data_IF_008216708082
#
_entry.id   IF_008216708082
#
_cell.length_a   1.000
_cell.length_b   1.000
_cell.length_c   1.000
_cell.angle_alpha   90.00
_cell.angle_beta   90.00
_cell.angle_gamma   90.00
#
_symmetry.space_group_name_H-M   'P 1'
#
loop_
_entity.id
_entity.type
_entity.pdbx_description
1 polymer ?
#
# COMPACT_ATOMS: atom_id res chain seq x y z
N UNK A 1 45.69 5.40 15.96
CA UNK A 1 44.58 5.24 15.99
C UNK A 1 43.66 3.94 15.62
N UNK A 2 43.05 3.81 16.44
CA UNK A 2 42.50 2.03 16.21
C UNK A 2 40.77 2.35 16.56
N UNK A 3 39.65 2.87 16.49
CA UNK A 3 38.67 2.83 16.73
C UNK A 3 37.53 2.31 15.70
N UNK A 4 38.42 1.73 14.47
CA UNK A 4 37.27 1.33 13.72
C UNK A 4 37.27 -0.34 14.11
N UNK A 5 37.65 -0.96 14.83
CA UNK A 5 37.34 -2.39 14.85
C UNK A 5 35.93 -2.29 16.01
N UNK A 6 35.63 -1.51 16.91
CA UNK A 6 34.59 -1.75 17.19
C UNK A 6 33.20 -1.08 16.52
N UNK A 7 33.18 -0.32 16.16
CA UNK A 7 31.96 0.26 14.59
C UNK A 7 31.51 -0.78 14.12
N UNK A 8 32.52 -1.74 13.39
CA UNK A 8 31.93 -2.93 12.48
C UNK A 8 30.91 -3.80 12.79
N UNK A 9 30.34 -4.09 14.25
CA UNK A 9 28.98 -4.95 14.10
C UNK A 9 27.66 -4.24 13.86
N UNK A 10 27.99 -2.53 14.61
CA UNK A 10 26.95 -1.69 14.46
C UNK A 10 26.50 -1.63 13.60
N UNK A 11 26.92 -1.15 12.49
CA UNK A 11 26.70 -0.86 11.12
C UNK A 11 26.05 -2.08 10.20
N UNK A 12 26.35 -3.35 10.74
CA UNK A 12 25.47 -4.53 10.32
C UNK A 12 24.24 -4.41 10.82
N UNK A 13 24.04 -3.94 12.41
CA UNK A 13 22.58 -4.42 12.88
C UNK A 13 21.57 -3.37 12.58
N UNK A 14 22.32 -2.05 12.64
CA UNK A 14 22.12 -0.81 12.76
C UNK A 14 20.63 -0.85 11.51
N UNK A 15 20.66 -0.73 9.75
CA UNK A 15 19.75 -0.92 9.33
C UNK A 15 18.40 -1.55 9.36
N UNK A 16 18.99 -2.88 10.59
CA UNK A 16 17.98 -3.82 10.74
C UNK A 16 16.70 -3.39 11.67
N UNK A 17 17.78 -2.41 12.76
CA UNK A 17 16.77 -1.72 13.64
C UNK A 17 15.71 -1.18 13.27
N UNK A 18 16.69 -0.19 12.18
CA UNK A 18 16.05 1.38 11.66
C UNK A 18 14.13 0.49 10.74
N UNK A 19 14.88 -0.51 10.57
CA UNK A 19 13.91 -0.96 9.36
C UNK A 19 12.58 -1.92 10.17
N UNK A 20 12.91 -2.28 11.19
CA UNK A 20 11.95 -2.83 11.66
C UNK A 20 11.02 -1.79 13.03
N UNK A 21 11.82 -1.13 13.79
CA UNK A 21 11.50 0.22 14.08
C UNK A 21 10.16 1.20 12.99
N UNK A 22 10.35 1.20 12.22
CA UNK A 22 9.72 2.01 11.12
C UNK A 22 8.72 0.79 10.68
N UNK A 23 8.86 0.02 10.21
CA UNK A 23 7.92 -1.23 10.18
C UNK A 23 6.70 -1.22 11.70
N UNK A 24 7.40 -1.02 12.99
CA UNK A 24 6.51 -1.66 13.31
C UNK A 24 5.58 -0.06 14.03
N UNK A 25 6.49 0.83 13.89
CA UNK A 25 5.84 2.30 13.92
C UNK A 25 4.30 2.59 12.90
N UNK A 26 4.56 2.25 11.85
CA UNK A 26 3.55 2.04 10.19
C UNK A 26 2.41 1.06 10.72
N UNK A 27 3.14 -0.14 11.77
CA UNK A 27 1.87 -1.21 12.19
C UNK A 27 1.05 -0.66 13.33
N UNK A 28 1.85 -0.03 14.04
CA UNK A 28 1.16 0.69 15.24
C UNK A 28 0.04 1.46 14.89
N UNK A 29 0.72 2.74 14.37
CA UNK A 29 -0.33 3.75 13.25
C UNK A 29 -1.26 3.17 12.37
N UNK A 30 -1.13 2.24 12.03
CA UNK A 30 -1.80 1.68 10.82
C UNK A 30 -2.94 0.94 11.65
N UNK A 31 -2.74 0.31 12.66
CA UNK A 31 -3.90 -0.44 13.58
C UNK A 31 -4.84 0.38 14.37
N UNK A 32 -4.16 1.96 15.00
CA UNK A 32 -4.72 3.29 15.50
C UNK A 32 -5.78 3.68 14.24
N UNK A 33 -5.06 3.87 12.85
CA UNK A 33 -6.36 4.41 12.06
C UNK A 33 -7.21 3.64 11.56
N UNK A 34 -6.79 2.02 11.64
CA UNK A 34 -8.31 1.26 11.63
C UNK A 34 -9.17 1.17 12.11
N UNK A 35 -8.55 1.23 13.20
CA UNK A 35 -9.29 1.04 14.83
C UNK A 35 -10.81 2.93 14.62
N UNK A 36 -10.31 3.57 14.31
CA UNK A 36 -11.00 5.21 14.46
C UNK A 36 -11.74 5.76 13.31
N UNK A 37 -11.46 4.76 12.08
CA UNK A 37 -11.96 4.83 10.51
C UNK A 37 -12.52 3.54 10.26
N UNK A 38 -13.78 3.01 10.86
CA UNK A 38 -14.53 1.77 10.81
C UNK A 38 -15.50 2.17 9.52
N UNK A 39 -15.52 3.05 8.83
CA UNK A 39 -17.20 3.52 8.38
C UNK A 39 -16.24 3.74 6.56
N UNK A 40 -16.89 3.11 5.40
CA UNK A 40 -16.56 3.11 3.98
C UNK A 40 -17.08 4.39 3.80
N UNK A 41 -16.72 5.34 3.49
CA UNK A 41 -16.76 6.38 3.26
C UNK A 41 -15.85 6.92 1.83
N UNK A 42 -16.67 8.04 0.67
CA UNK A 42 -15.83 8.25 -0.01
C UNK A 42 -15.48 7.34 -1.24
N UNK A 43 -13.78 6.98 -1.75
CA UNK A 43 -13.88 5.93 -2.81
C UNK A 43 -13.24 4.33 -1.88
N UNK A 44 -13.15 4.43 -0.53
CA UNK A 44 -12.88 3.43 -0.12
C UNK A 44 -14.08 2.40 0.05
N UNK A 45 -15.50 3.02 -0.01
CA UNK A 45 -17.02 2.29 -0.18
C UNK A 45 -17.16 2.04 -1.52
N UNK A 46 -16.77 2.80 -2.44
CA UNK A 46 -16.58 2.62 -3.97
C UNK A 46 -16.03 1.29 -4.65
N UNK A 47 -14.51 1.01 -3.71
CA UNK A 47 -13.45 0.27 -4.33
C UNK A 47 -14.12 -1.03 -3.46
N UNK A 48 -14.99 -1.25 -2.22
CA UNK A 48 -15.49 -2.30 -1.87
C UNK A 48 -16.73 -3.27 -2.36
N UNK A 49 -17.79 -1.68 -2.34
CA UNK A 49 -18.94 -2.08 -3.34
C UNK A 49 -18.70 -2.73 -4.95
N UNK A 50 -17.34 -2.38 -5.50
CA UNK A 50 -17.26 -2.97 -6.88
C UNK A 50 -16.24 -4.52 -6.13
N UNK A 51 -15.41 -4.62 -5.16
CA UNK A 51 -15.51 -5.94 -4.88
C UNK A 51 -16.70 -6.49 -5.12
N UNK A 52 -17.78 -6.50 -4.50
CA UNK A 52 -18.65 -7.56 -3.81
C UNK A 52 -19.68 -8.02 -4.75
N UNK A 53 -19.73 -6.31 -5.58
CA UNK A 53 -20.57 -6.81 -7.29
C UNK A 53 -19.47 -7.87 -8.45
N UNK A 54 -18.44 -7.85 -8.04
CA UNK A 54 -17.16 -8.86 -8.89
C UNK A 54 -17.53 -10.15 -8.13
N UNK A 55 -17.63 -10.51 -6.96
CA UNK A 55 -17.51 -11.94 -6.67
C UNK A 55 -19.40 -12.18 -6.38
N UNK A 56 -19.97 -11.21 -6.75
CA UNK A 56 -21.27 -11.75 -6.61
C UNK A 56 -21.54 -12.35 -8.44
N UNK A 57 -20.61 -12.21 -9.48
CA UNK A 57 -20.30 -12.28 -10.55
C UNK A 57 -20.90 -10.91 -11.23
N UNK A 58 -21.79 -9.90 -10.60
CA UNK A 58 -22.26 -8.66 -11.70
C UNK A 58 -21.40 -8.18 -12.49
N UNK A 59 -20.05 -8.11 -12.32
CA UNK A 59 -19.11 -7.73 -13.01
C UNK A 59 -18.51 -6.30 -12.04
N UNK A 60 -17.58 -5.05 -12.84
CA UNK A 60 -17.23 -4.48 -12.35
C UNK A 60 -18.31 -2.93 -12.37
N UNK A 61 -19.41 -3.38 -12.24
CA UNK A 61 -20.43 -2.31 -10.99
C UNK A 61 -21.09 -1.68 -9.80
N UNK A 62 -21.13 -0.51 -10.15
CA UNK A 62 -21.22 -0.01 -8.76
C UNK A 62 -22.99 0.07 -8.48
N UNK A 63 -23.07 -0.40 -7.13
CA UNK A 63 -24.81 -0.85 -7.08
C UNK A 63 -25.28 0.48 -6.29
N UNK A 64 -24.34 1.05 -5.77
CA UNK A 64 -25.05 2.45 -5.41
C UNK A 64 -24.72 3.73 -6.09
N UNK A 65 -25.28 3.43 -7.88
CA UNK A 65 -25.66 4.71 -8.74
C UNK A 65 -26.94 5.34 -8.07
N UNK A 66 -26.56 6.76 -7.96
CA UNK A 66 -26.75 7.82 -7.81
C UNK A 66 -27.71 8.47 -8.95
N UNK A 67 -29.23 7.85 -9.32
CA UNK A 67 -29.76 8.02 -10.50
C UNK A 67 -29.78 9.14 -11.13
N UNK A 68 -29.27 10.30 -10.19
CA UNK A 68 -29.40 12.07 -10.36
C UNK A 68 -27.95 12.01 -10.70
N UNK A 69 -26.68 11.43 -11.01
CA UNK A 69 -25.69 11.83 -11.35
C UNK A 69 -25.63 11.25 -13.15
N UNK A 70 -26.58 10.43 -13.36
CA UNK A 70 -26.50 10.28 -15.06
C UNK A 70 -27.35 11.25 -15.53
N UNK A 71 -28.01 12.63 -14.86
CA UNK A 71 -28.21 13.42 -16.12
C UNK A 71 -27.33 14.44 -16.31
N UNK A 72 -26.41 14.68 -16.19
CA UNK A 72 -25.48 15.94 -16.33
C UNK A 72 -24.55 14.93 -17.57
N UNK A 73 -24.39 14.04 -17.99
CA UNK A 73 -23.55 13.19 -19.39
C UNK A 73 -22.24 13.38 -18.25
N UNK A 74 -21.84 13.07 -17.30
CA UNK A 74 -21.35 12.88 -16.00
C UNK A 74 -20.76 11.44 -16.73
N UNK A 75 -18.99 10.79 -16.93
CA UNK A 75 -19.15 9.68 -17.12
C UNK A 75 -18.61 9.20 -15.61
N UNK A 76 -19.29 7.78 -15.31
CA UNK A 76 -19.65 7.44 -13.88
C UNK A 76 -17.79 7.23 -14.08
N UNK A 77 -17.87 7.94 -12.77
CA UNK A 77 -16.21 7.54 -12.05
C UNK A 77 -15.58 6.48 -11.65
N UNK A 78 -16.78 5.42 -11.60
CA UNK A 78 -16.57 3.89 -11.83
C UNK A 78 -15.90 3.31 -12.95
N UNK A 79 -15.74 4.21 -14.62
CA UNK A 79 -14.86 3.76 -15.48
C UNK A 79 -13.52 4.32 -15.08
N UNK A 80 -13.44 4.96 -14.50
CA UNK A 80 -11.61 5.55 -14.39
C UNK A 80 -11.08 4.37 -13.20
N UNK A 81 -11.56 4.29 -12.34
CA UNK A 81 -11.50 2.92 -11.49
C UNK A 81 -10.31 1.87 -11.95
N UNK A 82 -8.52 1.62 -11.44
CA UNK A 82 -8.00 0.63 -11.86
C UNK A 82 -8.89 -0.82 -10.93
N UNK A 83 -9.20 -1.39 -11.92
CA UNK A 83 -10.00 -2.69 -11.43
C UNK A 83 -9.41 -4.02 -11.05
N UNK A 84 -7.96 -3.97 -11.09
CA UNK A 84 -6.84 -5.17 -10.45
C UNK A 84 -7.46 -5.43 -9.06
N UNK A 85 -7.53 -3.60 -8.06
CA UNK A 85 -7.80 -3.73 -6.68
C UNK A 85 -9.06 -4.11 -6.27
N UNK A 86 -10.14 -3.77 -6.36
CA UNK A 86 -11.77 -4.91 -6.06
C UNK A 86 -11.12 -6.12 -6.88
N UNK A 87 -10.93 -6.48 -7.96
CA UNK A 87 -10.37 -7.58 -8.39
C UNK A 87 -9.63 -8.83 -7.42
N UNK A 88 -8.76 -8.47 -6.50
CA UNK A 88 -8.46 -9.04 -5.28
C UNK A 88 -9.06 -9.17 -3.74
N UNK A 89 -9.59 -8.04 -4.15
CA UNK A 89 -10.56 -7.79 -2.87
C UNK A 89 -11.74 -9.26 -2.93
N UNK A 90 -12.36 -9.26 -4.32
CA UNK A 90 -13.51 -10.33 -4.97
C UNK A 90 -13.31 -11.32 -4.21
N UNK A 91 -11.76 -11.69 -3.72
CA UNK A 91 -11.08 -13.15 -3.55
C UNK A 91 -12.05 -13.44 -2.61
N UNK A 92 -12.00 -12.49 -1.61
CA UNK A 92 -12.65 -12.88 -0.23
C UNK A 92 -13.60 -12.03 0.22
N UNK A 93 -14.23 -11.03 -0.89
CA UNK A 93 -15.54 -10.42 -0.43
C UNK A 93 -16.62 -10.79 0.08
N UNK A 94 -17.21 -10.54 1.29
CA UNK A 94 -18.66 -10.89 1.90
C UNK A 94 -19.69 -9.95 2.35
N UNK A 95 -20.45 -10.03 2.36
CA UNK A 95 -21.83 -8.73 2.82
C UNK A 95 -21.63 -8.80 4.74
N UNK A 96 -20.81 -9.10 4.83
CA UNK A 96 -20.27 -8.83 6.17
C UNK A 96 -19.60 -7.37 7.04
N UNK A 97 -20.03 -7.14 7.98
CA UNK A 97 -19.36 -5.69 8.23
C UNK A 97 -17.59 -5.72 8.35
N UNK A 98 -17.23 -6.99 8.52
CA UNK A 98 -15.84 -7.44 8.93
C UNK A 98 -15.47 -7.38 7.50
N UNK A 99 -15.65 -7.84 6.46
CA UNK A 99 -15.06 -7.50 4.88
C UNK A 99 -14.39 -6.18 4.85
N UNK A 100 -15.25 -5.31 5.55
CA UNK A 100 -14.26 -3.35 5.63
C UNK A 100 -13.04 -3.63 6.05
N UNK A 101 -13.07 -4.31 7.46
CA UNK A 101 -11.92 -4.19 8.16
C UNK A 101 -11.05 -5.29 7.46
N UNK A 102 -11.13 -5.83 7.11
CA UNK A 102 -9.99 -7.19 6.41
C UNK A 102 -9.74 -6.06 5.43
N UNK A 103 -10.25 -5.57 4.31
CA UNK A 103 -9.90 -4.47 3.34
C UNK A 103 -8.66 -4.02 4.09
N UNK A 104 -8.94 -3.35 5.15
CA UNK A 104 -8.13 -2.58 5.72
C UNK A 104 -6.96 -3.17 6.33
N UNK A 105 -7.12 -3.70 6.60
CA UNK A 105 -5.91 -5.24 7.25
C UNK A 105 -4.94 -5.59 6.02
N UNK A 106 -5.46 -5.82 4.77
CA UNK A 106 -4.74 -6.55 4.10
C UNK A 106 -4.39 -5.24 3.78
N UNK A 107 -4.49 -3.86 3.21
CA UNK A 107 -3.76 -2.66 2.83
C UNK A 107 -2.90 -2.31 3.81
N UNK A 108 -3.06 -2.56 5.53
CA UNK A 108 -2.35 -2.08 6.08
C UNK A 108 -1.12 -3.04 5.67
N UNK A 109 -1.20 -4.23 5.49
CA UNK A 109 -0.04 -5.37 5.21
C UNK A 109 0.43 -5.22 3.71
N UNK A 110 -0.36 -4.64 2.52
CA UNK A 110 0.38 -4.47 1.66
C UNK A 110 1.45 -2.81 1.72
N UNK A 111 0.76 -1.93 2.49
CA UNK A 111 1.52 -0.57 3.05
C UNK A 111 2.70 -1.26 3.71
N UNK A 112 2.75 -1.92 4.57
CA UNK A 112 4.40 -2.25 4.94
C UNK A 112 5.27 -3.28 4.00
N UNK A 113 4.68 -3.82 3.09
CA UNK A 113 5.33 -4.25 2.44
C UNK A 113 6.15 -3.31 1.09
N UNK A 114 5.70 -2.18 1.11
CA UNK A 114 5.48 -1.00 0.36
C UNK A 114 6.88 -0.38 1.09
N UNK A 115 6.87 -0.52 2.41
CA UNK A 115 7.96 0.43 3.35
C UNK A 115 9.66 -0.88 3.09
N UNK A 116 9.22 -1.64 3.57
CA UNK A 116 10.22 -2.83 2.91
C UNK A 116 10.55 -2.97 1.53
N UNK A 117 9.97 -2.94 0.43
CA UNK A 117 10.12 -3.03 -0.75
C UNK A 117 11.07 -1.78 -1.20
N UNK A 118 10.52 -0.42 -0.77
CA UNK A 118 11.71 1.03 -0.97
C UNK A 118 12.95 0.74 0.10
N UNK A 119 12.64 0.27 1.14
CA UNK A 119 13.94 0.20 1.84
C UNK A 119 14.66 -0.85 1.06
N UNK A 120 14.42 -1.95 0.51
CA UNK A 120 15.70 -2.92 -0.32
C UNK A 120 15.84 -2.15 -1.63
N UNK A 121 14.63 -1.74 -2.57
CA UNK A 121 15.39 -1.27 -3.71
C UNK A 121 16.20 0.21 -3.68
N UNK A 122 16.41 0.77 -2.72
CA UNK A 122 16.87 1.70 -2.60
C UNK A 122 18.27 1.42 -1.65
N UNK A 123 18.43 0.39 -1.21
CA UNK A 123 19.62 -0.41 0.14
C UNK A 123 20.26 -1.05 -2.00
N UNK A 124 19.97 -1.39 -2.57
CA UNK A 124 20.69 -2.25 -3.78
C UNK A 124 20.71 -0.60 -5.16
N UNK A 125 20.57 0.40 -5.16
CA UNK A 125 20.93 1.16 -5.38
C UNK A 125 21.79 2.41 -5.23
N UNK A 126 21.52 2.92 -3.90
CA UNK A 126 22.39 3.88 -3.64
C UNK A 126 22.70 3.30 -1.93
N UNK A 127 22.79 1.90 -1.83
CA UNK A 127 23.68 1.52 -0.33
C UNK A 127 22.35 2.00 0.94
N UNK A 128 23.15 1.16 1.99
CA UNK A 128 22.11 0.86 3.06
C UNK A 128 21.81 1.84 3.98
N UNK A 129 22.88 3.36 4.50
CA UNK A 129 22.35 4.48 4.53
C UNK A 129 21.01 5.43 3.96
N UNK A 130 21.16 5.37 2.43
CA UNK A 130 19.87 5.94 2.04
C UNK A 130 18.70 5.33 2.32
N UNK A 131 18.57 3.81 2.17
CA UNK A 131 17.45 2.95 2.50
C UNK A 131 16.77 3.14 3.84
N UNK A 132 18.22 3.57 5.10
CA UNK A 132 17.55 3.94 6.28
C UNK A 132 16.94 5.58 5.98
N UNK A 133 17.04 6.04 5.70
CA UNK A 133 16.84 7.38 5.28
C UNK A 133 15.19 7.36 4.75
N UNK A 134 15.09 6.79 3.39
CA UNK A 134 14.46 6.77 3.11
C UNK A 134 12.66 6.15 3.56
N UNK A 135 13.35 5.16 3.79
CA UNK A 135 12.52 4.05 5.00
C UNK A 135 11.86 5.07 6.29
N UNK A 136 12.90 5.89 6.91
CA UNK A 136 12.01 6.79 8.14
C UNK A 136 11.88 7.70 7.52
N UNK A 137 11.72 8.90 5.97
CA UNK A 137 10.96 9.77 5.63
C UNK A 137 9.73 8.91 5.17
N UNK A 138 9.72 7.70 4.54
CA UNK A 138 8.39 7.27 4.24
C UNK A 138 7.30 6.68 4.95
N UNK A 139 8.11 6.16 6.47
CA UNK A 139 7.47 5.88 7.74
C UNK A 139 6.70 6.85 8.60
N UNK A 140 6.89 8.18 8.51
CA UNK A 140 6.73 9.64 9.00
C UNK A 140 5.95 10.67 7.95
N UNK A 141 5.58 10.16 6.74
CA UNK A 141 4.95 10.77 5.94
C UNK A 141 3.43 11.13 5.92
N UNK A 142 3.13 12.13 6.26
CA UNK A 142 1.53 12.35 6.16
C UNK A 142 0.64 11.59 4.98
N UNK A 143 1.06 12.20 3.64
CA UNK A 143 0.18 11.53 2.95
C UNK A 143 0.51 10.06 2.84
N UNK A 144 1.40 9.19 2.93
CA UNK A 144 1.42 7.94 2.85
C UNK A 144 0.82 7.00 3.66
N UNK A 145 0.83 8.00 5.08
CA UNK A 145 -0.23 7.81 6.47
C UNK A 145 -1.73 7.81 6.13
N UNK A 146 -1.85 8.61 5.47
CA UNK A 146 -3.63 9.02 4.65
C UNK A 146 -4.33 7.71 4.39
N UNK A 147 -3.35 6.85 2.93
CA UNK A 147 -3.26 6.64 2.55
C UNK A 147 -3.38 4.62 3.23
N UNK A 148 -1.93 4.65 3.60
CA UNK A 148 -1.71 3.23 4.10
C UNK A 148 -3.24 2.24 4.71
N UNK A 149 -4.15 2.50 5.34
CA UNK A 149 -5.00 1.95 5.22
C UNK A 149 -6.00 1.88 4.52
N UNK A 150 -6.15 2.98 3.84
CA UNK A 150 -7.47 3.17 2.97
C UNK A 150 -7.52 2.44 2.00
N UNK A 151 -8.55 1.76 1.64
CA UNK A 151 -9.33 0.58 0.60
C UNK A 151 -9.46 1.19 -0.46
N UNK A 152 -7.89 1.68 -0.84
CA UNK A 152 -8.09 1.68 -2.06
C UNK A 152 -6.61 1.48 -3.30
N UNK A 153 -6.44 1.91 -4.47
CA UNK A 153 -5.51 1.24 -5.38
C UNK A 153 -4.35 1.95 -5.17
N UNK A 154 -4.05 3.23 -4.98
CA UNK A 154 -2.62 4.06 -4.80
C UNK A 154 -1.55 3.16 -4.08
N UNK A 155 -1.74 2.45 -3.30
CA UNK A 155 -0.38 2.21 -2.52
C UNK A 155 -0.02 0.61 -3.40
N UNK A 156 -0.93 -0.32 -3.50
CA UNK A 156 -1.07 -0.85 -4.63
C UNK A 156 0.03 -1.18 -5.67
N UNK A 157 -0.70 0.17 -6.68
CA UNK A 157 -0.29 0.90 -7.81
C UNK A 157 1.39 1.22 -7.25
N UNK A 158 1.35 2.15 -5.75
CA UNK A 158 3.37 1.73 -5.86
C UNK A 158 3.56 1.06 -5.22
N UNK A 159 3.52 0.10 -4.94
CA UNK A 159 4.64 -1.26 -4.84
C UNK A 159 4.43 -1.71 -5.75
N UNK A 160 3.52 -2.30 -7.01
CA UNK A 160 3.76 -2.48 -8.00
C UNK A 160 4.86 -1.50 -8.93
N UNK A 161 4.34 -0.30 -8.78
CA UNK A 161 5.22 0.36 -9.53
C UNK A 161 6.90 0.41 -9.43
N UNK A 162 7.20 -0.11 -7.59
CA UNK A 162 8.54 -0.42 -7.37
C UNK A 162 9.16 -1.59 -8.05
N UNK A 163 7.93 -2.44 -7.89
CA UNK A 163 8.18 -3.59 -8.63
C UNK A 163 8.67 -4.08 -10.09
N UNK A 164 7.82 -3.30 -10.51
CA UNK A 164 8.42 -3.08 -12.15
C UNK A 164 9.56 -2.36 -12.64
N UNK A 165 10.31 -1.52 -11.41
CA UNK A 165 11.43 -0.45 -12.01
C UNK A 165 12.16 -1.52 -11.43
N UNK A 166 12.45 -2.40 -10.46
CA UNK A 166 12.99 -3.39 -10.26
C UNK A 166 13.32 -4.25 -11.03
N UNK A 167 12.29 -5.03 -11.55
CA UNK A 167 12.41 -5.77 -12.41
C UNK A 167 13.17 -5.30 -14.02
N UNK A 168 12.81 -4.36 -13.95
CA UNK A 168 13.68 -3.22 -15.40
C UNK A 168 15.11 -3.24 -15.01
N UNK A 169 15.59 -2.44 -13.90
CA UNK A 169 16.80 -2.21 -13.23
C UNK A 169 17.95 -3.54 -13.60
N UNK A 170 16.85 -5.09 -13.16
CA UNK A 170 17.64 -6.26 -13.36
C UNK A 170 17.47 -6.40 -14.59
N UNK A 171 16.73 -6.62 -15.33
CA UNK A 171 16.55 -6.61 -16.99
C UNK A 171 18.15 -6.34 -17.34
N UNK A 172 18.55 -5.22 -16.78
CA UNK A 172 19.11 -4.48 -17.85
C UNK A 172 20.62 -4.57 -17.06
N UNK A 173 20.86 -5.16 -15.90
CA UNK A 173 22.16 -5.47 -15.19
C UNK A 173 23.12 -5.79 -15.95
N UNK A 174 22.97 -7.28 -16.97
CA UNK A 174 24.21 -8.08 -17.61
C UNK A 174 24.22 -6.98 -18.77
N UNK A 175 24.09 -5.82 -19.24
CA UNK A 175 24.34 -4.96 -20.53
C UNK A 175 25.08 -3.73 -20.22
N UNK A 176 25.69 -3.88 -18.33
CA UNK A 176 26.92 -2.95 -18.00
C UNK A 176 28.15 -3.68 -17.48
#
# INVERSE_FOLDING_TARGET
MTILPAIAPLTRILPRLVLAWCLLFCLFRGLVNTWLNLSPEGDEGSFVDLALNVAEGRGFVQSGLNPMRLQDGFFPPECGRQPLWPLLLSLFADRTPVFFAEGKLLMLAISLVAVAATYLLVAMTYGRLAAMLAALVLSVNVVFHFYFVQVVCEVPLGVLFFAAFMAMVWGFRDER
#
